data_IF_299959824998
#
_entry.id   IF_299959824998
#
_cell.length_a   1.000
_cell.length_b   1.000
_cell.length_c   1.000
_cell.angle_alpha   90.00
_cell.angle_beta   90.00
_cell.angle_gamma   90.00
#
_symmetry.space_group_name_H-M   'P 1'
#
loop_
_entity.id
_entity.type
_entity.pdbx_description
1 polymer ?
#
# COMPACT_ATOMS: atom_id res chain seq x y z
N UNK A 1 -15.19 -23.92 52.99
CA UNK A 1 -15.56 -24.34 51.73
C UNK A 1 -15.91 -22.58 51.46
N UNK A 2 -15.35 -22.52 50.24
CA UNK A 2 -16.07 -20.83 49.38
C UNK A 2 -15.33 -19.51 49.55
N UNK A 3 -13.94 -19.33 49.40
CA UNK A 3 -13.25 -18.24 49.11
C UNK A 3 -11.97 -18.31 47.99
N UNK A 4 -12.09 -19.49 47.25
CA UNK A 4 -10.94 -19.13 45.93
C UNK A 4 -11.49 -19.15 44.78
N UNK A 5 -12.70 -19.46 44.44
CA UNK A 5 -13.86 -19.30 43.36
C UNK A 5 -14.19 -17.99 43.13
N UNK A 6 -14.48 -17.04 43.81
CA UNK A 6 -14.80 -15.63 43.50
C UNK A 6 -13.65 -15.05 43.09
N UNK A 7 -11.94 -14.82 43.17
CA UNK A 7 -10.87 -14.04 42.66
C UNK A 7 -10.92 -14.59 41.45
N UNK A 8 -11.36 -15.82 40.72
CA UNK A 8 -11.10 -16.29 39.44
C UNK A 8 -12.10 -15.56 38.43
N UNK A 9 -13.63 -15.09 38.64
CA UNK A 9 -14.63 -14.78 38.18
C UNK A 9 -14.19 -12.75 38.16
N UNK A 10 -13.50 -12.68 39.13
CA UNK A 10 -13.36 -11.05 38.89
C UNK A 10 -11.75 -10.79 38.00
N UNK A 11 -10.72 -11.65 37.92
CA UNK A 11 -10.25 -11.85 36.67
C UNK A 11 -10.67 -12.18 35.38
N UNK A 12 -11.30 -12.91 35.09
CA UNK A 12 -11.94 -13.45 33.96
C UNK A 12 -12.65 -12.25 33.30
N UNK A 13 -13.55 -10.99 34.25
CA UNK A 13 -14.14 -10.08 33.88
C UNK A 13 -13.27 -9.20 33.49
N UNK A 14 -12.24 -8.59 34.16
CA UNK A 14 -11.11 -7.54 33.64
C UNK A 14 -10.46 -7.84 32.19
N UNK A 15 -10.06 -9.27 32.38
CA UNK A 15 -9.54 -9.32 31.22
C UNK A 15 -10.20 -9.52 29.97
N UNK A 16 -11.76 -9.58 29.95
CA UNK A 16 -12.98 -9.73 29.32
C UNK A 16 -13.50 -8.09 28.71
N UNK A 17 -13.30 -7.05 30.16
CA UNK A 17 -13.62 -5.61 30.05
C UNK A 17 -12.26 -5.34 29.54
N UNK A 18 -11.30 -5.44 29.64
CA UNK A 18 -10.01 -4.97 28.81
C UNK A 18 -9.93 -5.57 27.02
N UNK A 19 -10.31 -6.74 27.11
CA UNK A 19 -10.54 -7.10 25.77
C UNK A 19 -11.60 -6.23 24.91
N UNK A 20 -12.44 -6.19 25.30
CA UNK A 20 -13.69 -5.03 24.51
C UNK A 20 -13.51 -3.69 24.47
N UNK A 21 -12.40 -3.43 25.62
CA UNK A 21 -12.25 -2.16 25.61
C UNK A 21 -10.80 -1.39 25.17
N UNK A 22 -9.98 -2.59 23.79
CA UNK A 22 -8.80 -2.25 23.29
C UNK A 22 -9.46 -1.56 22.48
N UNK A 23 -10.01 0.08 22.45
CA UNK A 23 -9.70 1.28 21.99
C UNK A 23 -8.98 0.44 20.10
N UNK A 24 -10.16 0.30 18.83
CA UNK A 24 -10.11 0.40 17.66
C UNK A 24 -8.69 1.53 17.42
N UNK A 25 -7.38 1.44 17.94
CA UNK A 25 -6.40 2.44 17.22
C UNK A 25 -6.19 1.41 16.00
N UNK A 26 -7.10 1.77 14.86
CA UNK A 26 -6.76 1.38 13.41
C UNK A 26 -5.24 1.79 13.36
N UNK A 27 -4.49 0.86 13.46
CA UNK A 27 -2.70 1.40 12.93
C UNK A 27 -3.45 1.62 11.54
N UNK A 28 -2.80 3.10 10.90
CA UNK A 28 -3.13 3.51 9.81
C UNK A 28 -1.07 2.77 9.38
N UNK A 29 -0.96 2.10 8.72
CA UNK A 29 0.13 1.51 7.80
C UNK A 29 0.28 2.79 7.01
N UNK A 30 1.43 3.23 6.64
CA UNK A 30 2.05 4.06 5.72
C UNK A 30 2.73 3.17 4.38
N UNK A 31 2.16 4.15 3.08
CA UNK A 31 2.55 3.12 2.46
C UNK A 31 4.24 3.84 1.43
N UNK A 32 5.05 3.11 0.90
CA UNK A 32 6.29 3.76 0.28
C UNK A 32 6.16 4.86 -0.11
N UNK A 33 4.98 5.34 -0.89
CA UNK A 33 4.88 6.63 -1.29
C UNK A 33 4.84 7.50 -0.12
N UNK A 34 3.92 7.49 0.49
CA UNK A 34 3.46 8.18 1.63
C UNK A 34 4.87 8.29 2.67
N UNK A 35 5.90 7.77 2.74
CA UNK A 35 6.94 7.50 3.77
C UNK A 35 8.18 8.42 2.77
N UNK A 36 8.27 8.09 1.38
CA UNK A 36 8.53 9.00 0.45
C UNK A 36 8.60 10.55 0.57
N UNK A 37 7.25 10.95 0.61
CA UNK A 37 6.92 11.80 0.53
C UNK A 37 6.82 12.87 1.89
N UNK A 38 6.28 12.07 3.07
CA UNK A 38 6.75 12.60 4.60
C UNK A 38 8.33 12.74 4.40
N UNK A 39 8.87 12.27 3.78
CA UNK A 39 10.86 12.27 4.47
C UNK A 39 11.15 13.20 3.35
N UNK A 40 11.98 14.22 4.29
CA UNK A 40 13.09 15.21 3.79
C UNK A 40 14.21 14.42 3.43
N UNK A 41 14.16 13.42 3.90
CA UNK A 41 16.05 12.63 3.47
C UNK A 41 15.35 10.92 4.10
N UNK A 42 16.01 10.21 3.10
CA UNK A 42 16.00 8.84 3.13
C UNK A 42 16.97 8.27 3.32
N UNK A 43 17.30 7.64 3.98
CA UNK A 43 18.94 7.29 4.32
C UNK A 43 18.83 5.37 4.47
N UNK A 44 20.02 4.69 3.80
CA UNK A 44 20.18 3.74 3.47
C UNK A 44 21.67 3.39 4.41
N UNK A 45 21.72 2.21 5.79
CA UNK A 45 22.51 2.32 6.41
C UNK A 45 22.77 0.91 7.32
N UNK A 46 23.85 0.47 7.95
CA UNK A 46 23.92 -0.46 9.09
C UNK A 46 23.68 -0.40 10.05
N UNK A 47 22.91 -0.86 11.34
CA UNK A 47 22.83 -0.81 12.39
C UNK A 47 24.77 -0.84 13.36
N UNK A 48 25.46 0.34 13.59
CA UNK A 48 26.20 0.21 14.13
C UNK A 48 26.51 -0.01 15.89
N UNK A 49 25.06 0.60 16.58
CA UNK A 49 25.17 0.35 18.02
C UNK A 49 23.65 0.10 18.36
N UNK A 50 23.30 0.11 18.85
CA UNK A 50 21.92 -0.36 20.08
C UNK A 50 21.70 0.51 21.47
N UNK A 51 21.27 1.09 21.76
CA UNK A 51 21.19 1.68 22.73
C UNK A 51 19.76 1.44 23.83
N UNK A 52 19.40 2.25 24.69
CA UNK A 52 17.84 1.50 25.25
C UNK A 52 16.80 2.36 24.90
N UNK A 53 17.31 3.80 24.09
CA UNK A 53 16.43 4.73 23.61
C UNK A 53 16.70 4.91 22.44
N UNK A 54 17.68 4.52 21.36
CA UNK A 54 17.71 4.66 20.56
C UNK A 54 18.83 3.81 19.36
N UNK A 55 19.31 3.87 18.39
CA UNK A 55 19.92 2.94 17.43
C UNK A 55 21.10 4.23 16.96
N UNK A 56 22.16 3.80 16.57
CA UNK A 56 23.03 4.71 15.83
C UNK A 56 23.52 3.65 14.00
N UNK A 57 22.98 4.18 13.06
CA UNK A 57 23.34 4.26 12.04
C UNK A 57 24.26 4.24 11.51
N UNK A 58 25.25 3.15 10.81
CA UNK A 58 26.78 4.15 9.67
C UNK A 58 25.51 4.20 8.64
N UNK A 59 25.50 5.45 7.99
CA UNK A 59 25.14 6.14 6.88
C UNK A 59 25.81 5.52 5.80
N UNK A 60 25.48 4.27 4.71
CA UNK A 60 26.08 4.14 3.89
C UNK A 60 25.73 5.08 2.33
N UNK A 61 24.19 5.82 1.92
CA UNK A 61 24.21 6.35 1.33
C UNK A 61 22.85 6.66 0.96
N UNK A 62 22.55 8.11 1.14
CA UNK A 62 21.40 8.98 0.99
C UNK A 62 20.52 8.50 -0.36
N UNK A 63 19.28 8.30 -0.41
CA UNK A 63 18.67 7.97 -1.41
C UNK A 63 17.67 9.27 -1.73
N UNK A 64 17.40 9.74 -0.85
CA UNK A 64 16.65 11.52 -1.03
C UNK A 64 17.59 12.24 0.33
N UNK A 65 17.96 13.71 -0.46
CA UNK A 65 18.09 14.52 0.50
C UNK A 65 20.12 14.38 0.17
N UNK A 66 20.54 15.09 1.25
CA UNK A 66 22.04 15.28 1.21
C UNK A 66 22.56 14.53 2.74
N UNK A 67 23.40 13.62 2.69
CA UNK A 67 23.82 12.82 3.86
C UNK A 67 24.42 13.71 5.03
N UNK A 68 23.62 13.77 5.91
CA UNK A 68 24.01 14.98 7.20
C UNK A 68 25.64 14.56 7.89
N UNK A 69 25.31 13.44 8.17
CA UNK A 69 26.63 12.70 8.75
C UNK A 69 26.91 11.05 8.32
N UNK A 70 28.40 10.56 8.96
CA UNK A 70 28.99 9.29 8.67
C UNK A 70 27.90 8.68 9.64
N UNK A 71 27.35 8.74 10.53
CA UNK A 71 26.77 8.17 11.59
C UNK A 71 25.40 9.35 11.96
N UNK A 72 24.17 8.86 11.99
CA UNK A 72 22.82 9.04 12.67
C UNK A 72 22.20 8.60 13.83
N UNK A 73 21.90 9.00 15.04
CA UNK A 73 21.64 8.42 15.59
C UNK A 73 19.72 8.59 15.51
N UNK A 74 19.08 7.21 15.72
CA UNK A 74 17.16 7.15 15.74
C UNK A 74 17.01 6.69 16.91
N UNK A 75 16.08 7.79 17.40
CA UNK A 75 15.07 7.79 18.60
C UNK A 75 14.61 5.93 18.09
N UNK A 76 14.47 5.06 19.41
CA UNK A 76 12.91 3.95 19.29
C UNK A 76 12.19 4.37 20.39
N UNK A 77 11.05 4.37 20.27
CA UNK A 77 10.40 4.54 21.53
C UNK A 77 9.69 3.82 21.77
N UNK A 78 10.60 3.25 23.37
CA UNK A 78 10.03 1.51 23.98
C UNK A 78 8.82 1.57 24.05
N UNK A 79 8.15 3.22 24.74
CA UNK A 79 7.17 2.99 25.54
C UNK A 79 5.60 3.04 24.72
N UNK A 80 5.88 3.60 23.11
CA UNK A 80 4.60 3.42 22.04
C UNK A 80 4.15 1.63 22.16
N UNK A 81 4.63 1.09 22.51
CA UNK A 81 4.50 -0.85 22.37
C UNK A 81 4.20 -1.58 23.54
N UNK A 82 3.01 -1.08 24.34
CA UNK A 82 2.51 -2.40 24.84
C UNK A 82 2.28 -2.83 24.30
N UNK A 83 1.67 -3.04 23.02
CA UNK A 83 1.22 -4.54 22.43
C UNK A 83 1.49 -4.81 20.69
N UNK A 84 2.71 -4.45 20.63
CA UNK A 84 3.48 -4.28 19.16
C UNK A 84 5.23 -4.27 18.87
N UNK A 85 5.39 -5.61 18.89
CA UNK A 85 6.74 -6.87 18.05
C UNK A 85 7.88 -5.57 18.47
N UNK A 86 8.11 -5.96 19.69
CA UNK A 86 9.58 -5.73 19.76
C UNK A 86 11.00 -5.57 18.18
N UNK A 87 10.77 -5.13 17.39
CA UNK A 87 12.17 -5.34 16.59
C UNK A 87 13.10 -5.23 16.81
N UNK A 88 13.40 -6.71 16.76
CA UNK A 88 14.59 -6.45 16.93
C UNK A 88 15.87 -6.52 16.43
N UNK A 89 16.64 -4.89 16.30
CA UNK A 89 17.75 -4.69 15.30
C UNK A 89 18.43 -5.42 16.09
N UNK A 90 19.68 -5.98 15.28
CA UNK A 90 20.60 -6.37 15.48
C UNK A 90 22.07 -6.03 14.20
N UNK A 91 23.38 -5.96 15.24
CA UNK A 91 24.62 -5.17 14.48
C UNK A 91 24.84 -5.38 13.05
N UNK A 92 24.82 -4.77 12.08
CA UNK A 92 25.02 -4.71 10.70
C UNK A 92 24.07 -4.92 9.92
N UNK A 93 22.42 -5.01 10.46
CA UNK A 93 21.34 -5.03 9.88
C UNK A 93 21.34 -3.68 9.12
N UNK A 94 21.05 -4.19 7.95
CA UNK A 94 20.98 -2.84 6.70
C UNK A 94 19.58 -2.58 6.72
N UNK A 95 19.38 -0.90 7.01
CA UNK A 95 17.65 -0.31 7.67
C UNK A 95 17.58 0.67 6.66
N UNK A 96 16.79 1.29 6.08
CA UNK A 96 16.10 2.18 5.29
C UNK A 96 15.56 2.98 6.43
N UNK A 97 16.10 4.38 6.66
CA UNK A 97 15.06 5.45 7.10
C UNK A 97 14.65 6.78 6.85
N UNK A 98 13.54 6.89 6.38
CA UNK A 98 12.73 7.91 6.76
C UNK A 98 12.85 8.98 7.28
N UNK A 99 13.27 10.54 7.30
CA UNK A 99 13.10 11.40 8.44
C UNK A 99 12.96 12.55 8.01
N UNK A 100 11.83 13.31 8.52
CA UNK A 100 11.56 14.87 8.32
C UNK A 100 12.52 16.02 8.56
N UNK A 101 13.27 15.66 9.89
CA UNK A 101 14.21 16.68 10.31
C UNK A 101 15.03 16.53 11.08
N UNK A 102 16.08 16.63 11.53
CA UNK A 102 16.55 17.05 13.15
C UNK A 102 16.36 17.56 14.14
N UNK A 103 16.20 16.86 15.14
CA UNK A 103 15.81 17.60 16.28
C UNK A 103 16.90 18.24 16.78
N UNK A 104 16.73 19.31 17.97
CA UNK A 104 17.33 20.29 18.57
C UNK A 104 18.78 19.35 19.15
N UNK A 105 18.60 18.27 19.18
CA UNK A 105 19.71 17.50 19.92
C UNK A 105 20.26 16.87 18.65
N UNK A 106 20.33 16.90 17.07
CA UNK A 106 21.02 16.51 16.34
C UNK A 106 20.57 14.51 15.94
N UNK A 107 19.36 14.59 16.69
CA UNK A 107 19.35 12.38 16.36
C UNK A 107 18.00 13.49 15.05
N UNK A 108 18.03 12.39 14.53
CA UNK A 108 16.62 12.16 13.33
C UNK A 108 15.99 10.81 13.74
N UNK A 109 14.45 11.82 13.65
CA UNK A 109 13.02 11.42 14.12
C UNK A 109 12.42 10.84 12.68
N UNK A 110 12.21 9.45 12.97
CA UNK A 110 11.80 8.43 11.46
C UNK A 110 9.99 9.55 11.51
N UNK A 111 10.27 9.59 9.66
CA UNK A 111 8.61 9.96 9.76
C UNK A 111 7.67 8.63 9.95
N UNK A 112 6.54 9.16 11.08
CA UNK A 112 5.14 7.98 11.11
C UNK A 112 5.96 7.09 12.35
N UNK A 113 7.08 7.93 13.22
CA UNK A 113 7.63 6.68 14.33
C UNK A 113 8.10 5.53 13.90
N UNK A 114 8.33 4.60 14.44
CA UNK A 114 8.44 3.59 14.11
C UNK A 114 8.44 2.51 12.38
N UNK A 115 7.64 3.35 11.50
CA UNK A 115 7.16 2.60 10.19
C UNK A 115 8.28 3.18 9.55
N UNK A 116 8.70 4.55 9.91
CA UNK A 116 9.11 5.50 8.87
C UNK A 116 11.19 4.43 9.12
N UNK A 117 10.81 3.34 10.14
CA UNK A 117 12.48 2.40 9.68
C UNK A 117 12.24 1.35 9.11
N UNK A 118 12.67 0.97 8.22
CA UNK A 118 12.25 -0.47 7.58
C UNK A 118 13.50 -1.29 7.69
N UNK A 119 13.48 -2.46 7.99
CA UNK A 119 14.43 -3.56 7.60
C UNK A 119 14.68 -3.98 5.84
N UNK A 120 15.65 -4.19 5.55
CA UNK A 120 16.01 -4.16 4.25
C UNK A 120 16.33 -6.01 4.29
N UNK A 121 16.18 -6.75 3.41
CA UNK A 121 16.70 -8.13 3.08
C UNK A 121 17.70 -7.69 2.07
N UNK A 122 18.67 -8.53 2.26
CA UNK A 122 20.15 -8.58 2.15
C UNK A 122 19.98 -8.81 0.11
N UNK A 123 20.38 -7.66 -0.44
CA UNK A 123 20.24 -6.91 -1.55
C UNK A 123 19.57 -6.69 -2.54
N UNK A 124 18.30 -6.53 -1.40
CA UNK A 124 16.85 -5.18 -1.67
C UNK A 124 17.42 -4.17 -2.08
N UNK A 125 18.34 -3.56 -1.78
CA UNK A 125 18.46 -1.97 -1.40
C UNK A 125 18.41 -1.47 -2.95
N UNK A 126 18.87 -1.95 -4.09
CA UNK A 126 18.43 -1.10 -5.49
C UNK A 126 17.00 -1.65 -5.67
N UNK A 127 16.35 -2.13 -5.35
CA UNK A 127 14.98 -1.95 -5.67
C UNK A 127 14.29 -0.96 -4.79
N UNK A 128 14.72 -0.64 -4.03
CA UNK A 128 14.38 0.76 -3.00
C UNK A 128 14.48 1.91 -3.50
N UNK A 129 15.80 1.84 -4.31
CA UNK A 129 16.67 3.13 -4.59
C UNK A 129 15.42 3.36 -5.92
N UNK A 130 15.53 2.69 -6.66
CA UNK A 130 14.35 2.66 -7.88
C UNK A 130 13.37 3.32 -7.88
N UNK A 131 12.43 2.43 -6.69
CA UNK A 131 11.36 2.97 -6.47
C UNK A 131 11.13 4.00 -5.76
N UNK A 132 12.12 4.57 -4.76
CA UNK A 132 12.33 6.25 -4.33
C UNK A 132 12.73 6.90 -5.49
N UNK A 133 13.79 6.41 -6.21
CA UNK A 133 13.86 7.90 -7.21
C UNK A 133 12.27 7.87 -8.48
N UNK A 134 11.52 6.77 -8.46
CA UNK A 134 10.94 6.45 -9.61
C UNK A 134 9.70 7.47 -8.96
N UNK A 135 9.27 7.67 -7.38
CA UNK A 135 8.62 8.44 -6.75
C UNK A 135 8.55 9.61 -6.81
N UNK A 136 10.01 9.85 -6.23
CA UNK A 136 10.48 11.38 -6.88
C UNK A 136 10.29 12.29 -8.09
N UNK A 137 11.08 11.26 -9.05
CA UNK A 137 10.51 12.04 -10.02
C UNK A 137 9.21 11.97 -10.67
N UNK A 138 8.47 11.18 -10.08
CA UNK A 138 6.83 11.39 -10.46
C UNK A 138 6.29 12.39 -9.38
N UNK A 139 6.52 12.73 -8.37
CA UNK A 139 5.79 14.18 -7.58
C UNK A 139 6.33 15.09 -8.24
N UNK A 140 7.93 15.43 -9.05
CA UNK A 140 8.00 16.46 -9.22
C UNK A 140 7.87 16.80 -10.96
N UNK A 141 6.77 15.70 -11.41
CA UNK A 141 6.70 16.02 -12.80
C UNK A 141 5.43 17.50 -12.19
N UNK A 142 5.44 18.57 -13.49
CA UNK A 142 4.39 19.23 -13.40
C UNK A 142 3.41 18.90 -14.84
N UNK A 143 3.95 18.52 -15.83
CA UNK A 143 2.74 18.43 -16.94
C UNK A 143 2.31 17.27 -17.15
N UNK A 144 1.28 17.63 -17.59
CA UNK A 144 0.24 15.79 -17.89
C UNK A 144 0.80 15.37 -18.46
N UNK A 145 1.78 14.99 -19.70
CA UNK A 145 2.86 14.06 -20.48
C UNK A 145 3.77 13.91 -19.72
N UNK A 146 4.60 14.57 -18.62
CA UNK A 146 5.23 14.05 -17.72
C UNK A 146 4.97 12.77 -16.76
N UNK A 147 3.86 13.37 -15.76
CA UNK A 147 2.52 12.67 -15.38
C UNK A 147 2.87 11.03 -15.91
N UNK A 148 1.98 11.40 -17.02
CA UNK A 148 1.23 10.26 -17.75
C UNK A 148 2.72 9.07 -18.13
N UNK A 149 3.82 10.06 -18.96
CA UNK A 149 4.68 9.41 -19.01
C UNK A 149 5.57 8.21 -17.86
N UNK A 150 5.87 9.36 -16.73
CA UNK A 150 6.40 8.86 -15.41
C UNK A 150 5.28 7.34 -15.08
N UNK A 151 4.11 7.66 -14.88
CA UNK A 151 3.14 6.09 -14.69
C UNK A 151 3.38 5.32 -15.79
N UNK A 152 3.19 5.23 -17.17
CA UNK A 152 3.36 4.55 -17.78
C UNK A 152 4.68 3.72 -17.35
N UNK A 153 5.57 4.44 -17.14
CA UNK A 153 6.91 3.68 -16.90
C UNK A 153 6.79 2.70 -15.66
N UNK A 154 6.66 3.41 -14.86
CA UNK A 154 6.37 2.68 -13.34
C UNK A 154 5.80 1.88 -13.15
N UNK A 155 4.41 1.51 -14.01
CA UNK A 155 3.35 0.10 -14.22
C UNK A 155 4.25 -0.68 -15.27
N UNK A 156 5.38 -0.62 -16.32
CA UNK A 156 5.98 -1.09 -16.94
C UNK A 156 7.05 -1.62 -16.51
N UNK A 157 7.56 -1.02 -15.05
CA UNK A 157 9.08 -1.52 -14.44
C UNK A 157 8.74 -2.83 -14.22
N UNK A 158 9.97 -3.59 -14.06
CA UNK A 158 10.13 -4.90 -13.44
C UNK A 158 10.21 -4.89 -11.98
N UNK A 159 10.12 -3.87 -11.19
CA UNK A 159 10.15 -3.51 -10.20
C UNK A 159 9.24 -3.51 -9.09
N UNK A 160 8.74 -4.80 -8.43
CA UNK A 160 7.27 -4.79 -7.87
C UNK A 160 7.09 -3.55 -6.68
N UNK A 161 7.94 -2.84 -6.38
CA UNK A 161 7.88 -2.08 -5.67
C UNK A 161 7.05 -0.61 -6.36
N UNK A 162 8.36 -0.10 -7.78
CA UNK A 162 8.37 0.48 -8.61
C UNK A 162 6.68 0.29 -9.16
N UNK A 163 6.13 -0.89 -9.04
CA UNK A 163 4.89 -1.26 -9.98
C UNK A 163 3.47 -0.68 -8.61
N UNK A 164 3.92 -0.97 -7.35
CA UNK A 164 3.26 -0.63 -5.67
C UNK A 164 2.93 0.61 -5.94
N UNK A 165 4.30 1.14 -6.25
CA UNK A 165 4.13 2.51 -5.75
C UNK A 165 2.97 3.17 -6.89
N UNK A 166 3.20 2.76 -8.12
CA UNK A 166 2.31 3.91 -9.12
C UNK A 166 0.99 2.94 -8.70
N UNK A 167 0.72 1.58 -8.12
CA UNK A 167 -0.70 1.35 -7.98
C UNK A 167 -1.37 2.02 -6.69
N UNK A 168 -0.25 2.71 -5.71
CA UNK A 168 -0.98 2.84 -4.61
C UNK A 168 -1.45 4.20 -4.78
N UNK A 169 -1.09 5.22 -5.69
CA UNK A 169 -1.60 6.19 -6.55
C UNK A 169 -2.92 6.78 -6.54
N UNK A 170 -3.34 5.23 -7.13
CA UNK A 170 -5.15 4.96 -7.44
C UNK A 170 -6.04 4.94 -6.02
N UNK A 171 -5.17 4.06 -5.07
CA UNK A 171 -5.87 3.82 -3.63
C UNK A 171 -6.33 4.76 -2.77
N UNK A 172 -5.39 5.85 -2.50
CA UNK A 172 -5.52 7.25 -1.61
C UNK A 172 -5.80 8.18 -2.40
N UNK A 173 -5.54 9.53 -1.95
CA UNK A 173 -6.16 10.92 -2.19
C UNK A 173 -5.18 11.48 -3.34
N UNK A 174 -4.27 10.73 -4.09
CA UNK A 174 -3.71 10.80 -4.77
C UNK A 174 -3.97 11.03 -6.23
N UNK A 175 -5.27 9.96 -6.19
CA UNK A 175 -5.91 10.37 -7.84
C UNK A 175 -6.01 11.95 -8.26
N UNK A 176 -5.71 12.75 -7.07
CA UNK A 176 -6.09 14.21 -7.26
C UNK A 176 -5.07 14.83 -8.72
N UNK A 177 -3.52 14.85 -8.46
CA UNK A 177 -2.59 14.74 -9.21
C UNK A 177 -3.06 14.05 -10.78
N UNK A 178 -3.55 13.17 -10.75
CA UNK A 178 -4.16 12.38 -11.94
C UNK A 178 -4.92 12.96 -13.01
N UNK A 179 -6.20 13.03 -12.02
CA UNK A 179 -7.20 13.80 -12.30
C UNK A 179 -7.85 14.62 -12.86
N UNK A 180 -6.54 15.92 -11.46
CA UNK A 180 -6.30 17.23 -12.35
C UNK A 180 -5.58 17.02 -14.08
N UNK A 181 -4.70 15.96 -14.12
CA UNK A 181 -4.05 15.66 -15.30
C UNK A 181 -5.10 15.57 -16.37
N UNK A 182 -6.30 15.01 -15.92
CA UNK A 182 -6.81 14.55 -17.00
C UNK A 182 -6.86 13.05 -17.30
N UNK A 183 -6.16 11.78 -16.92
CA UNK A 183 -5.32 11.14 -17.24
C UNK A 183 -6.12 9.62 -16.75
N UNK A 184 -7.06 8.80 -17.80
CA UNK A 184 -7.86 7.69 -17.63
C UNK A 184 -7.38 6.81 -18.64
N UNK A 185 -8.48 5.59 -18.76
CA UNK A 185 -8.24 4.64 -19.41
C UNK A 185 -7.67 4.40 -20.76
N UNK A 186 -7.50 5.51 -21.32
CA UNK A 186 -7.20 5.49 -22.37
C UNK A 186 -5.45 5.14 -22.71
N UNK A 187 -4.90 6.17 -21.71
CA UNK A 187 -3.46 6.18 -21.30
C UNK A 187 -3.24 4.97 -20.61
N UNK A 188 -3.45 4.71 -19.50
CA UNK A 188 -2.99 3.66 -18.70
C UNK A 188 -3.80 2.62 -18.71
N UNK A 189 -4.90 2.61 -19.04
CA UNK A 189 -5.64 0.97 -18.88
C UNK A 189 -4.96 -0.13 -19.52
N UNK A 190 -4.66 -0.24 -20.71
CA UNK A 190 -3.32 -1.53 -21.55
C UNK A 190 -2.61 -2.19 -20.11
N UNK A 191 -1.69 -1.18 -19.67
CA UNK A 191 -0.83 -1.52 -18.63
C UNK A 191 -1.63 -2.02 -17.16
N UNK A 192 -2.33 -1.07 -16.57
CA UNK A 192 -3.55 -1.59 -15.32
C UNK A 192 -3.84 -3.17 -15.26
N UNK A 193 -4.53 -2.97 -16.62
CA UNK A 193 -5.16 -4.48 -17.52
C UNK A 193 -4.11 -5.44 -16.96
N UNK A 194 -3.06 -5.44 -17.68
CA UNK A 194 -1.47 -6.26 -17.43
C UNK A 194 -1.73 -6.52 -16.11
N UNK A 195 -1.66 -5.55 -15.38
CA UNK A 195 -1.16 -5.65 -14.11
C UNK A 195 -2.05 -6.12 -13.15
N UNK A 196 -3.47 -7.02 -13.54
CA UNK A 196 -4.88 -7.63 -12.84
C UNK A 196 -4.03 -8.99 -12.64
N UNK A 197 -3.38 -9.35 -13.89
CA UNK A 197 -3.21 -10.87 -13.71
C UNK A 197 -1.59 -11.02 -12.99
N UNK A 198 -1.32 -9.97 -12.96
CA UNK A 198 0.27 -10.10 -11.93
C UNK A 198 0.24 -11.79 -10.47
N UNK A 199 1.37 -12.17 -10.59
CA UNK A 199 1.52 -13.26 -9.72
C UNK A 199 1.52 -13.13 -8.24
N UNK A 200 2.20 -11.57 -7.97
CA UNK A 200 1.63 -11.09 -6.68
C UNK A 200 0.55 -10.55 -6.70
N UNK A 201 -0.20 -11.40 -5.47
CA UNK A 201 -2.08 -10.85 -5.66
C UNK A 201 -1.95 -9.70 -5.14
N UNK A 202 -0.99 -9.14 -3.96
CA UNK A 202 -1.27 -7.06 -4.15
C UNK A 202 -1.35 -6.33 -5.01
N UNK A 203 -0.26 -6.46 -6.20
CA UNK A 203 -0.32 -6.00 -7.17
C UNK A 203 -1.77 -6.04 -7.50
N UNK A 204 -2.20 -7.59 -7.88
CA UNK A 204 -3.35 -8.01 -8.80
C UNK A 204 -4.34 -7.20 -8.34
N UNK A 205 -4.44 -7.01 -6.79
CA UNK A 205 -5.58 -6.32 -6.15
C UNK A 205 -5.85 -4.46 -6.34
N UNK A 206 -4.51 -4.29 -6.28
CA UNK A 206 -4.49 -2.44 -6.39
C UNK A 206 -4.84 -2.60 -8.09
N UNK A 207 -3.91 -3.46 -8.82
CA UNK A 207 -4.78 -3.17 -10.21
C UNK A 207 -5.72 -3.35 -10.27
N UNK A 208 -6.53 -3.84 -9.77
CA UNK A 208 -7.63 -4.20 -10.18
C UNK A 208 -8.39 -2.87 -9.64
N UNK A 209 -8.37 -2.46 -8.16
CA UNK A 209 -8.81 -1.23 -7.91
C UNK A 209 -8.52 -0.29 -8.74
N UNK A 210 -7.00 0.03 -9.14
CA UNK A 210 -6.94 1.52 -10.35
C UNK A 210 -7.76 1.39 -11.08
N UNK A 211 -8.24 0.10 -12.02
CA UNK A 211 -9.69 -0.15 -13.06
C UNK A 211 -10.96 0.25 -12.52
N UNK A 212 -11.17 0.26 -11.25
CA UNK A 212 -12.55 0.77 -10.74
C UNK A 212 -12.56 2.64 -11.10
N UNK A 213 -11.17 3.25 -10.79
CA UNK A 213 -11.34 4.58 -10.64
C UNK A 213 -10.86 5.42 -11.98
N UNK A 214 -9.84 4.19 -13.16
CA UNK A 214 -9.50 5.11 -14.29
C UNK A 214 -10.39 4.40 -15.62
N UNK A 215 -11.52 3.23 -15.16
CA UNK A 215 -11.53 2.48 -16.38
C UNK A 215 -12.84 2.91 -16.68
N UNK A 216 -12.82 2.53 -18.12
CA UNK A 216 -14.49 3.23 -18.89
C UNK A 216 -14.55 1.66 -19.36
N UNK A 217 -15.50 2.18 -20.40
CA UNK A 217 -16.50 0.74 -21.20
C UNK A 217 -15.10 -0.26 -21.95
N UNK A 218 -13.48 -0.10 -22.20
CA UNK A 218 -13.10 -1.07 -22.56
C UNK A 218 -12.67 -1.69 -21.12
N UNK A 219 -12.46 -1.71 -20.26
CA UNK A 219 -12.39 -2.30 -19.00
C UNK A 219 -13.06 -3.36 -18.55
N UNK A 220 -14.62 -2.83 -19.41
CA UNK A 220 -15.41 -4.01 -18.50
C UNK A 220 -15.35 -5.14 -18.69
N UNK A 221 -14.90 -5.58 -20.19
CA UNK A 221 -14.77 -7.59 -20.58
C UNK A 221 -13.51 -7.74 -19.48
N UNK A 222 -12.77 -7.29 -19.08
CA UNK A 222 -11.59 -7.61 -18.05
C UNK A 222 -11.93 -7.19 -16.61
N UNK A 223 -13.14 -6.26 -16.17
CA UNK A 223 -13.91 -7.01 -14.85
C UNK A 223 -14.58 -8.00 -15.01
N UNK A 224 -15.07 -8.05 -15.81
CA UNK A 224 -16.22 -9.56 -15.76
C UNK A 224 -15.49 -10.67 -15.41
N UNK A 225 -14.00 -10.87 -16.74
CA UNK A 225 -13.19 -11.53 -16.52
C UNK A 225 -12.72 -11.72 -14.60
N UNK A 226 -12.33 -10.70 -14.13
CA UNK A 226 -11.99 -10.51 -12.62
C UNK A 226 -13.49 -11.31 -11.78
N UNK A 227 -14.12 -11.39 -12.19
CA UNK A 227 -15.54 -11.44 -11.35
C UNK A 227 -15.36 -13.00 -10.68
N UNK A 228 -14.88 -13.87 -11.75
CA UNK A 228 -14.67 -15.52 -11.62
C UNK A 228 -13.22 -15.55 -10.97
N UNK A 229 -12.76 -14.62 -10.40
CA UNK A 229 -11.40 -15.35 -9.70
C UNK A 229 -11.47 -16.11 -8.39
N UNK A 230 -10.43 -16.83 -8.50
CA UNK A 230 -10.12 -17.49 -7.32
C UNK A 230 -9.93 -17.17 -5.92
N UNK A 231 -9.75 -15.36 -6.37
CA UNK A 231 -8.88 -14.69 -4.93
C UNK A 231 -10.51 -13.51 -5.06
N UNK A 232 -10.74 -14.19 -3.32
CA UNK A 232 -11.96 -13.54 -3.24
C UNK A 232 -12.00 -11.33 -2.98
N UNK A 233 -10.92 -11.24 -2.54
CA UNK A 233 -11.14 -9.82 -2.91
C UNK A 233 -10.93 -9.47 -4.29
N UNK A 234 -10.08 -9.77 -4.90
CA UNK A 234 -10.30 -9.47 -6.58
C UNK A 234 -11.56 -9.56 -6.94
N UNK A 235 -12.48 -10.62 -6.64
CA UNK A 235 -13.60 -11.18 -7.48
C UNK A 235 -14.78 -10.08 -6.88
N UNK A 236 -14.70 -9.72 -5.30
CA UNK A 236 -15.62 -8.34 -4.70
C UNK A 236 -15.25 -7.27 -5.17
N UNK A 237 -14.02 -7.02 -5.63
CA UNK A 237 -13.99 -5.70 -6.30
C UNK A 237 -14.08 -5.25 -7.32
N UNK A 238 -13.45 -6.43 -8.73
CA UNK A 238 -14.44 -6.40 -9.65
C UNK A 238 -15.88 -6.56 -10.48
N UNK A 239 -16.09 -7.28 -9.17
CA UNK A 239 -17.99 -6.48 -8.75
C UNK A 239 -18.61 -5.51 -8.76
N UNK A 240 -18.41 -4.71 -7.64
CA UNK A 240 -18.31 -3.92 -7.14
C UNK A 240 -17.80 -2.70 -7.84
N UNK A 241 -16.79 -2.73 -9.04
CA UNK A 241 -16.62 -1.34 -10.03
C UNK A 241 -17.98 -2.08 -11.30
N UNK A 242 -17.89 -3.21 -11.62
CA UNK A 242 -18.91 -3.39 -12.86
C UNK A 242 -20.40 -2.65 -12.26
N UNK A 243 -21.10 -3.25 -11.14
CA UNK A 243 -22.26 -2.39 -10.58
C UNK A 243 -21.99 -0.62 -10.78
N UNK A 244 -21.11 0.02 -9.86
CA UNK A 244 -20.85 1.11 -9.95
C UNK A 244 -20.85 1.86 -11.38
N UNK A 245 -20.12 1.35 -12.08
CA UNK A 245 -19.95 1.53 -14.05
C UNK A 245 -20.80 1.55 -14.23
N UNK A 246 -21.96 0.14 -14.62
CA UNK A 246 -23.06 0.06 -15.10
C UNK A 246 -24.32 -0.07 -14.23
N UNK A 247 -24.85 0.53 -13.21
CA UNK A 247 -25.43 0.68 -12.65
C UNK A 247 -26.53 -0.56 -12.48
N UNK A 248 -25.87 -1.73 -12.73
CA UNK A 248 -26.64 -2.72 -12.83
C UNK A 248 -26.24 -3.62 -11.34
N UNK A 249 -27.39 -4.20 -10.87
CA UNK A 249 -27.58 -4.64 -9.17
C UNK A 249 -27.12 -6.16 -9.41
N UNK A 250 -26.07 -6.38 -9.50
CA UNK A 250 -25.29 -7.60 -9.78
C UNK A 250 -23.91 -8.13 -9.03
N UNK A 251 -24.36 -8.29 -7.64
CA UNK A 251 -22.94 -8.16 -6.88
C UNK A 251 -22.25 -9.79 -6.37
N UNK A 252 -21.12 -10.32 -6.32
CA UNK A 252 -20.37 -10.93 -5.89
C UNK A 252 -20.30 -10.55 -3.86
N UNK A 253 -21.01 -11.41 -3.02
CA UNK A 253 -20.82 -11.04 -1.86
C UNK A 253 -19.06 -11.94 -1.17
N UNK A 254 -18.98 -11.03 -0.73
CA UNK A 254 -17.50 -11.38 0.02
C UNK A 254 -17.82 -12.69 0.65
N UNK A 255 -16.98 -13.48 0.98
CA UNK A 255 -17.05 -15.28 1.01
C UNK A 255 -18.03 -16.30 0.38
N UNK A 256 -18.52 -15.64 -1.07
CA UNK A 256 -18.81 -16.22 -2.04
C UNK A 256 -18.37 -17.23 -2.66
N UNK A 257 -18.29 -18.65 -2.89
CA UNK A 257 -18.34 -19.49 -3.79
C UNK A 257 -17.39 -19.65 -4.59
N UNK A 258 -16.64 -20.11 -5.13
CA UNK A 258 -15.87 -20.07 -6.63
C UNK A 258 -17.30 -20.59 -7.70
N UNK A 259 -17.83 -21.21 -7.28
CA UNK A 259 -19.10 -21.94 -8.58
C UNK A 259 -20.38 -20.35 -8.57
N UNK A 260 -20.51 -19.67 -7.25
CA UNK A 260 -21.14 -18.45 -7.24
C UNK A 260 -20.58 -17.29 -7.94
N UNK A 261 -19.11 -17.35 -7.53
CA UNK A 261 -18.36 -16.15 -8.74
C UNK A 261 -18.51 -16.80 -10.14
N UNK A 262 -18.08 -17.69 -10.58
CA UNK A 262 -18.30 -17.87 -12.08
C UNK A 262 -19.30 -17.84 -12.58
N UNK A 263 -20.69 -18.57 -11.39
CA UNK A 263 -21.83 -18.21 -12.12
C UNK A 263 -22.48 -16.85 -12.46
N UNK A 264 -22.39 -15.63 -11.47
CA UNK A 264 -22.20 -14.70 -11.72
C UNK A 264 -21.52 -13.91 -12.97
N UNK A 265 -20.24 -14.43 -13.18
CA UNK A 265 -19.45 -13.91 -14.06
C UNK A 265 -20.24 -14.29 -15.43
N UNK A 266 -20.40 -16.20 -15.78
CA UNK A 266 -21.35 -15.94 -17.02
C UNK A 266 -22.46 -14.67 -17.04
N UNK A 267 -23.64 -14.50 -16.08
CA UNK A 267 -24.53 -13.65 -15.63
C UNK A 267 -24.29 -12.12 -16.65
N UNK A 268 -22.93 -11.80 -15.78
CA UNK A 268 -22.14 -10.42 -16.58
C UNK A 268 -21.97 -11.04 -17.84
N UNK A 269 -21.12 -11.77 -18.37
CA UNK A 269 -20.61 -12.10 -19.51
C UNK A 269 -22.23 -11.56 -21.05
N UNK A 270 -23.23 -12.50 -20.14
CA UNK A 270 -24.74 -12.52 -21.40
C UNK A 270 -24.85 -11.09 -21.59
N UNK A 271 -25.09 -10.40 -20.41
CA UNK A 271 -25.84 -8.96 -19.80
C UNK A 271 -24.85 -7.87 -20.99
N UNK A 272 -23.40 -8.17 -20.84
CA UNK A 272 -22.45 -7.57 -21.75
C UNK A 272 -22.96 -7.37 -23.19
N UNK A 273 -22.77 -8.87 -23.28
CA UNK A 273 -22.86 -9.35 -25.07
C UNK A 273 -24.42 -8.44 -25.48
N UNK A 274 -25.45 -8.56 -24.56
CA UNK A 274 -26.74 -7.95 -24.92
C UNK A 274 -26.99 -6.52 -25.44
N UNK A 275 -26.12 -5.78 -23.87
CA UNK A 275 -26.22 -4.51 -23.66
C UNK A 275 -24.94 -3.57 -24.17
N UNK A 276 -23.87 -4.45 -24.76
CA UNK A 276 -22.48 -3.29 -24.62
C UNK A 276 -22.70 -2.12 -25.42
N UNK A 277 -23.22 -2.21 -26.84
CA UNK A 277 -24.08 -0.91 -27.28
C UNK A 277 -24.90 0.02 -26.94
N UNK A 278 -25.63 -0.10 -25.73
CA UNK A 278 -26.81 0.59 -24.63
C UNK A 278 -26.33 1.14 -23.78
N UNK A 279 -25.09 0.39 -23.41
CA UNK A 279 -24.95 0.37 -22.13
C UNK A 279 -24.01 2.01 -21.37
N UNK A 280 -24.97 2.84 -20.86
CA UNK A 280 -24.38 3.43 -19.95
C UNK A 280 -23.46 3.49 -19.13
N UNK A 281 -22.16 3.78 -19.50
CA UNK A 281 -20.65 3.22 -18.63
C UNK A 281 -20.08 4.71 -18.01
N UNK A 282 -20.56 4.78 -16.46
CA UNK A 282 -19.71 6.14 -15.85
C UNK A 282 -18.09 6.01 -15.92
N UNK A 283 -17.87 6.99 -16.32
CA UNK A 283 -15.87 7.59 -15.98
C UNK A 283 -15.85 7.36 -14.49
#
# INVERSE_FOLDING_TARGET
>A
MNTTKGRIVWLSLFVLLVLTHIADAKIKVFSLVEKTQGANLVLYGNVKELHNDHIVLTVKKALKGSIPKSEVEVPWNKQISMERMVVLYTLGEELLLFTSTTTSNGRYEPVYDWQGVLKLHKGDIGKYEEAISSIEKYDAATSTEEITGRLISMLQSNNQLVQNAALSDFMYSHCLKMLKAGIGEKELGPDVIKLTKHSDTNIAIKATYALTNIGGKGSIPTLIELVGSDNDVISEMASRALVNKTMVEKEVKRGSSIEERKKIQAEWKEWWGKNKDKAKVRR
#
